data_IF_335311817917
#
_entry.id   IF_335311817917
#
_cell.length_a   1.000
_cell.length_b   1.000
_cell.length_c   1.000
_cell.angle_alpha   90.00
_cell.angle_beta   90.00
_cell.angle_gamma   90.00
#
_symmetry.space_group_name_H-M   'P 1'
#
loop_
_entity.id
_entity.type
_entity.pdbx_description
1 polymer ?
#
# COMPACT_ATOMS: atom_id res chain seq x y z
N UNK A 1 4.68 -26.93 4.69
CA UNK A 1 2.76 -27.19 4.35
C UNK A 1 2.30 -25.61 4.21
N UNK A 2 2.08 -24.56 3.38
CA UNK A 2 1.16 -23.28 3.70
C UNK A 2 -0.32 -23.47 3.79
N UNK A 3 -0.62 -22.81 4.67
CA UNK A 3 -2.29 -23.04 5.08
C UNK A 3 -2.72 -21.48 4.92
N UNK A 4 -3.69 -21.51 4.07
CA UNK A 4 -4.31 -20.52 3.78
C UNK A 4 -5.92 -20.84 4.53
N UNK A 5 -6.24 -19.49 5.42
CA UNK A 5 -7.34 -19.84 6.16
C UNK A 5 -8.61 -18.81 5.03
N UNK A 6 -9.98 -18.90 5.04
CA UNK A 6 -10.97 -18.49 4.38
C UNK A 6 -11.92 -17.94 5.61
N UNK A 7 -12.25 -16.65 5.96
CA UNK A 7 -13.51 -17.23 6.85
C UNK A 7 -14.41 -15.67 6.18
N UNK A 8 -15.73 -15.97 6.59
CA UNK A 8 -16.48 -15.14 6.39
C UNK A 8 -17.14 -14.19 7.86
N UNK A 9 -17.00 -12.82 7.23
CA UNK A 9 -17.13 -11.47 8.80
C UNK A 9 -18.78 -11.59 8.52
N UNK A 10 -19.33 -11.22 9.59
CA UNK A 10 -20.61 -10.18 9.72
C UNK A 10 -20.56 -9.27 10.66
N UNK A 11 -19.67 -7.97 9.85
CA UNK A 11 -19.20 -7.08 10.86
C UNK A 11 -20.90 -5.91 11.54
N UNK A 12 -21.09 -5.31 12.43
CA UNK A 12 -21.96 -4.78 13.01
C UNK A 12 -21.48 -3.52 12.19
N UNK A 13 -22.06 -2.49 12.98
CA UNK A 13 -22.51 -1.16 11.73
C UNK A 13 -20.27 -0.15 12.41
N UNK A 14 -20.62 -0.36 13.49
CA UNK A 14 -19.17 0.32 13.95
C UNK A 14 -18.25 -0.64 13.43
N UNK A 15 -18.18 -1.72 13.04
CA UNK A 15 -16.51 -2.55 12.72
C UNK A 15 -16.67 -2.21 11.11
N UNK A 16 -18.33 -2.45 10.25
CA UNK A 16 -17.89 -1.55 9.09
C UNK A 16 -16.92 -0.76 8.76
N UNK A 17 -17.47 0.83 9.68
CA UNK A 17 -16.82 1.56 9.51
C UNK A 17 -15.37 1.74 10.25
N UNK A 18 -14.75 0.94 11.45
CA UNK A 18 -13.41 0.97 11.31
C UNK A 18 -12.85 0.10 9.95
N UNK A 19 -13.56 -0.93 9.90
CA UNK A 19 -12.79 -1.92 8.67
C UNK A 19 -12.68 -0.40 7.49
N UNK A 20 -13.60 0.34 6.74
CA UNK A 20 -13.56 0.77 5.87
C UNK A 20 -11.98 2.34 6.34
N UNK A 21 -12.07 2.40 7.36
CA UNK A 21 -11.12 3.55 8.09
C UNK A 21 -9.73 3.05 7.69
N UNK A 22 -9.57 1.93 8.32
CA UNK A 22 -8.54 1.07 8.59
C UNK A 22 -7.83 0.49 7.58
N UNK A 23 -8.44 -0.02 6.48
CA UNK A 23 -8.12 -0.52 5.36
C UNK A 23 -7.98 0.46 4.06
N UNK A 24 -9.02 1.80 4.17
CA UNK A 24 -8.62 2.87 3.26
C UNK A 24 -8.13 3.04 3.15
N UNK A 25 -7.30 4.03 4.52
CA UNK A 25 -5.86 4.66 5.35
C UNK A 25 -4.50 3.94 4.76
N UNK A 26 -4.74 2.60 4.71
CA UNK A 26 -3.46 1.60 4.66
C UNK A 26 -3.64 1.99 2.98
N UNK A 27 -4.32 1.29 2.03
CA UNK A 27 -4.20 1.44 0.82
C UNK A 27 -3.89 2.61 0.36
N UNK A 28 -4.22 3.88 0.59
CA UNK A 28 -4.30 4.98 0.35
C UNK A 28 -2.51 5.51 0.29
N UNK A 29 -1.53 5.33 1.13
CA UNK A 29 -0.31 5.16 1.43
C UNK A 29 -0.21 4.71 0.96
N UNK A 30 0.17 2.93 0.80
CA UNK A 30 0.23 2.05 -0.35
C UNK A 30 0.42 2.53 -1.83
N UNK A 31 -0.53 2.94 -1.98
CA UNK A 31 -0.98 3.49 -3.60
C UNK A 31 0.01 4.98 -3.85
N UNK A 32 0.02 5.72 -2.84
CA UNK A 32 0.87 6.86 -3.02
C UNK A 32 2.14 6.15 -3.34
N UNK A 33 3.00 5.52 -2.33
CA UNK A 33 4.01 5.14 -2.51
C UNK A 33 4.13 4.45 -4.18
N UNK A 34 3.35 3.54 -3.98
CA UNK A 34 3.80 2.90 -5.36
C UNK A 34 3.52 3.48 -6.96
N UNK A 35 2.85 4.78 -6.45
CA UNK A 35 2.71 5.98 -7.72
C UNK A 35 4.46 6.19 -7.95
N UNK A 36 4.80 6.52 -6.46
CA UNK A 36 6.03 7.33 -6.73
C UNK A 36 7.29 6.07 -7.24
N UNK A 37 7.34 5.01 -7.00
CA UNK A 37 8.20 4.28 -7.38
C UNK A 37 7.85 4.06 -8.68
N UNK A 38 6.64 3.97 -8.93
CA UNK A 38 6.69 3.93 -11.13
C UNK A 38 6.74 4.94 -11.49
N UNK A 39 7.08 5.90 -11.10
CA UNK A 39 7.84 7.58 -11.83
C UNK A 39 8.96 7.44 -11.62
N UNK A 40 9.23 6.87 -10.27
CA UNK A 40 10.60 7.07 -10.23
C UNK A 40 11.26 6.06 -11.22
N UNK A 41 10.62 4.57 -11.65
CA UNK A 41 11.62 3.83 -12.06
C UNK A 41 11.25 4.36 -13.59
N UNK A 42 10.07 4.37 -14.41
CA UNK A 42 10.20 5.22 -15.98
C UNK A 42 10.92 6.28 -15.99
N UNK A 43 11.68 6.93 -15.05
CA UNK A 43 12.37 8.24 -15.31
C UNK A 43 13.66 7.44 -15.55
N UNK A 44 14.16 6.31 -14.80
CA UNK A 44 15.58 5.98 -14.74
C UNK A 44 15.58 4.46 -15.46
N UNK A 45 14.41 4.11 -15.81
CA UNK A 45 14.85 2.40 -16.50
C UNK A 45 16.14 2.53 -17.62
N UNK A 46 15.81 3.40 -17.94
CA UNK A 46 16.95 3.51 -18.66
C UNK A 46 18.77 3.70 -18.45
N UNK A 47 18.58 3.91 -17.01
CA UNK A 47 19.79 3.99 -16.17
C UNK A 47 20.05 3.10 -15.01
N UNK A 48 21.27 3.17 -15.15
CA UNK A 48 21.83 1.84 -14.01
C UNK A 48 21.86 2.39 -12.72
N UNK A 49 20.80 2.78 -11.56
CA UNK A 49 20.91 3.10 -10.69
C UNK A 49 20.02 2.17 -10.01
N UNK A 50 21.33 2.16 -8.46
CA UNK A 50 21.56 1.28 -7.28
C UNK A 50 21.50 3.05 -5.96
N UNK A 51 21.01 3.34 -6.09
CA UNK A 51 20.38 4.37 -5.01
C UNK A 51 19.25 5.69 -5.42
N UNK A 52 18.25 5.18 -5.86
CA UNK A 52 17.23 5.40 -5.58
C UNK A 52 16.45 5.60 -4.31
N UNK A 53 16.59 6.81 -3.27
CA UNK A 53 15.67 6.82 -2.78
C UNK A 53 13.99 7.52 -2.45
N UNK A 54 13.43 6.16 -1.68
CA UNK A 54 12.20 6.52 -1.94
C UNK A 54 11.53 7.47 -0.66
N UNK A 55 10.35 7.59 -0.51
CA UNK A 55 9.53 8.50 0.77
C UNK A 55 9.44 7.47 1.55
N UNK A 56 9.52 7.76 2.90
CA UNK A 56 9.15 7.29 3.73
C UNK A 56 7.32 7.62 3.82
N UNK A 57 7.01 6.62 4.57
CA UNK A 57 4.87 6.80 5.07
C UNK A 57 5.27 8.29 5.61
N UNK A 58 6.04 8.14 6.74
CA UNK A 58 6.28 9.69 7.08
C UNK A 58 5.79 10.84 6.46
N UNK A 59 6.04 11.05 5.17
CA UNK A 59 6.16 12.00 3.91
C UNK A 59 5.01 12.15 4.02
N UNK A 60 4.04 11.45 4.02
CA UNK A 60 2.65 11.32 3.53
C UNK A 60 1.44 11.73 4.47
#
# INVERSE_FOLDING_TARGET
MLRAYKYRLYPNSEQKEYFAKTFGCSRLIYNLMLSDRIKAYEENKDLDIKKTKYPTPAHY
#
